data_IF_457300811376
#
_entry.id   IF_457300811376
#
_cell.length_a   1.000
_cell.length_b   1.000
_cell.length_c   1.000
_cell.angle_alpha   90.00
_cell.angle_beta   90.00
_cell.angle_gamma   90.00
#
_symmetry.space_group_name_H-M   'P 1'
#
loop_
_entity.id
_entity.type
_entity.pdbx_description
1 polymer ?
#
# COMPACT_ATOMS: atom_id res chain seq x y z
N UNK A 1 -2.87 15.42 -7.09
CA UNK A 1 -1.62 15.58 -6.93
C UNK A 1 -1.24 14.32 -7.48
N UNK A 2 0.23 13.75 -8.14
CA UNK A 2 0.78 12.86 -8.11
C UNK A 2 1.80 12.06 -7.10
N UNK A 3 1.16 10.79 -6.56
CA UNK A 3 1.56 10.57 -5.46
C UNK A 3 2.48 9.05 -5.64
N UNK A 4 3.81 8.39 -4.85
CA UNK A 4 4.28 7.44 -4.83
C UNK A 4 4.05 7.09 -3.39
N UNK A 5 3.68 5.96 -3.65
CA UNK A 5 3.47 5.21 -2.23
C UNK A 5 4.36 3.70 -1.87
N UNK A 6 5.44 3.99 -1.21
CA UNK A 6 6.18 2.25 -0.64
C UNK A 6 5.83 1.64 0.82
N UNK A 7 5.32 0.51 0.50
CA UNK A 7 5.16 -0.16 1.54
C UNK A 7 6.24 -1.59 2.19
N UNK A 8 6.79 -2.10 2.80
CA UNK A 8 7.62 -2.83 2.97
C UNK A 8 6.97 -4.40 3.62
N UNK A 9 7.54 -5.20 3.31
CA UNK A 9 6.89 -6.55 3.25
C UNK A 9 6.46 -6.82 5.53
N UNK A 10 6.73 -5.87 6.06
CA UNK A 10 5.52 -5.94 7.35
C UNK A 10 4.39 -5.73 7.54
N UNK A 11 4.45 -4.16 6.59
CA UNK A 11 3.41 -4.01 6.17
C UNK A 11 2.09 -4.33 5.02
N UNK A 12 2.76 -5.17 4.11
CA UNK A 12 1.94 -6.26 3.68
C UNK A 12 1.85 -7.97 4.10
N UNK A 13 2.29 -8.03 5.38
CA UNK A 13 3.22 -9.16 5.32
C UNK A 13 1.56 -10.67 5.76
N UNK A 14 -0.02 -9.72 5.93
CA UNK A 14 -0.74 -10.77 5.81
C UNK A 14 -1.46 -10.05 5.65
N UNK A 15 -3.15 -10.73 4.75
CA UNK A 15 -4.18 -10.17 4.43
C UNK A 15 -4.84 -9.16 5.22
N UNK A 16 -4.87 -9.17 6.34
CA UNK A 16 -5.57 -7.93 7.22
C UNK A 16 -4.36 -6.74 6.43
N UNK A 17 -3.33 -6.58 6.48
CA UNK A 17 -2.44 -5.55 6.71
C UNK A 17 -2.43 -5.20 5.00
N UNK A 18 -2.98 -6.27 4.09
CA UNK A 18 -2.82 -5.45 2.79
C UNK A 18 -4.25 -4.98 2.62
N UNK A 19 -5.17 -5.99 3.41
CA UNK A 19 -6.60 -4.53 2.88
C UNK A 19 -6.59 -3.49 3.68
N UNK A 20 -5.80 -3.26 4.82
CA UNK A 20 -6.08 -1.87 5.52
C UNK A 20 -4.81 -1.15 4.93
N UNK A 21 -3.57 -1.44 3.92
CA UNK A 21 -3.23 -0.79 2.94
C UNK A 21 -4.34 -0.12 1.92
N UNK A 22 -4.74 -1.20 1.15
CA UNK A 22 -5.74 -0.92 -0.07
C UNK A 22 -6.90 0.43 0.52
N UNK A 23 -7.48 0.18 1.79
CA UNK A 23 -8.27 1.41 2.42
C UNK A 23 -7.81 2.71 2.56
N UNK A 24 -6.34 2.55 2.64
CA UNK A 24 -5.57 4.06 2.72
C UNK A 24 -5.45 4.78 1.59
N UNK A 25 -4.65 3.44 0.53
CA UNK A 25 -4.66 4.05 -0.76
C UNK A 25 -6.15 4.41 -1.60
N UNK A 26 -7.10 3.78 -1.08
CA UNK A 26 -8.65 4.44 -1.66
C UNK A 26 -8.82 5.15 -1.56
N UNK A 27 -8.19 5.66 0.24
CA UNK A 27 -8.94 7.40 0.94
C UNK A 27 -8.09 8.44 -0.19
N UNK A 28 -6.86 8.10 -0.58
CA UNK A 28 -6.03 9.25 -1.08
C UNK A 28 -6.54 9.36 -2.78
N UNK A 29 -6.96 8.11 -2.99
CA UNK A 29 -7.30 8.40 -4.44
C UNK A 29 -8.91 8.75 -4.56
N UNK A 30 -9.55 8.83 -3.64
CA UNK A 30 -10.94 9.35 -3.58
C UNK A 30 -10.80 11.00 -3.24
N UNK A 31 -9.61 11.46 -2.40
CA UNK A 31 -9.00 12.73 -2.83
C UNK A 31 -8.47 13.73 -3.88
N UNK A 32 -8.83 12.41 -4.59
CA UNK A 32 -8.11 13.12 -6.21
C UNK A 32 -6.66 13.30 -6.62
N UNK A 33 -5.79 12.34 -6.04
CA UNK A 33 -4.99 12.03 -5.89
C UNK A 33 -4.70 10.75 -6.96
N UNK A 34 -3.36 10.89 -8.13
CA UNK A 34 -3.17 9.81 -8.94
C UNK A 34 -2.15 9.28 -8.33
N UNK A 35 -2.04 7.91 -8.31
CA UNK A 35 -1.56 6.85 -7.34
C UNK A 35 -0.15 5.73 -7.69
N UNK A 36 0.67 5.76 -7.28
CA UNK A 36 1.55 4.89 -7.95
C UNK A 36 1.98 4.48 -6.54
N UNK A 37 1.85 3.17 -6.61
CA UNK A 37 2.49 2.08 -5.17
C UNK A 37 3.50 0.92 -5.69
N UNK A 38 4.39 0.94 -4.70
CA UNK A 38 5.41 -0.26 -4.83
C UNK A 38 5.33 -0.96 -3.40
N UNK A 39 5.47 -2.21 -3.68
CA UNK A 39 5.31 -3.01 -2.69
C UNK A 39 6.71 -3.77 -2.17
N UNK A 40 7.34 -4.15 -1.45
CA UNK A 40 8.18 -5.37 -0.87
C UNK A 40 7.28 -6.84 -1.39
N UNK A 41 8.39 -7.94 -0.82
CA UNK A 41 7.12 -9.00 -0.58
C UNK A 41 6.68 -8.92 0.56
N UNK A 42 5.93 -9.77 0.78
CA UNK A 42 5.56 -10.35 2.13
C UNK A 42 6.54 -10.76 3.07
N UNK A 43 6.54 -10.18 4.31
CA UNK A 43 7.15 -10.37 5.30
C UNK A 43 7.44 -11.75 5.76
N UNK A 44 9.53 -11.60 5.60
CA UNK A 44 9.51 -12.98 5.93
C UNK A 44 9.56 -14.18 4.70
N UNK A 45 9.64 -13.51 3.75
CA UNK A 45 9.41 -14.27 2.36
C UNK A 45 10.84 -14.50 1.09
N UNK A 46 11.40 -12.64 1.90
CA UNK A 46 12.90 -12.62 1.47
C UNK A 46 14.13 -13.00 1.67
#
# INVERSE_FOLDING_TARGET
MKIVMKFGGTSVGDGKKIRHVAQLLKKYHEEGNQIVVVTSALGGVT
#
